data_IF_119861897631
#
_entry.id   IF_119861897631
#
_cell.length_a   1.000
_cell.length_b   1.000
_cell.length_c   1.000
_cell.angle_alpha   90.00
_cell.angle_beta   90.00
_cell.angle_gamma   90.00
#
_symmetry.space_group_name_H-M   'P 1'
#
loop_
_entity.id
_entity.type
_entity.pdbx_description
1 polymer ?
#
# COMPACT_ATOMS: atom_id res chain seq x y z
N UNK A 1 -18.03 -27.59 -10.09
CA UNK A 1 -16.51 -26.40 -9.06
C UNK A 1 -16.25 -26.00 -10.11
N UNK A 2 -16.42 -24.21 -10.07
CA UNK A 2 -15.45 -23.51 -11.25
C UNK A 2 -14.15 -23.38 -10.05
N UNK A 3 -12.99 -24.02 -11.00
CA UNK A 3 -11.56 -24.24 -10.51
C UNK A 3 -11.43 -22.19 -10.43
N UNK A 4 -10.96 -21.93 -9.31
CA UNK A 4 -10.18 -20.60 -9.11
C UNK A 4 -9.07 -21.35 -8.94
N UNK A 5 -8.14 -20.82 -10.07
CA UNK A 5 -6.98 -20.90 -10.12
C UNK A 5 -6.45 -19.51 -9.02
N UNK A 6 -5.39 -19.79 -8.69
CA UNK A 6 -4.86 -18.80 -7.69
C UNK A 6 -4.70 -17.52 -8.69
N UNK A 7 -4.93 -16.15 -8.05
CA UNK A 7 -4.03 -14.77 -8.31
C UNK A 7 -2.38 -15.32 -8.40
N UNK A 8 -1.72 -15.17 -9.22
CA UNK A 8 -0.02 -15.00 -9.45
C UNK A 8 0.04 -13.53 -8.92
N UNK A 9 1.11 -13.24 -7.35
CA UNK A 9 1.88 -12.02 -7.36
C UNK A 9 3.37 -11.79 -8.27
N UNK A 10 2.61 -10.85 -9.07
CA UNK A 10 4.29 -9.90 -9.74
C UNK A 10 4.73 -9.14 -9.60
N UNK A 11 4.34 -8.33 -8.55
CA UNK A 11 4.91 -7.20 -7.79
C UNK A 11 4.33 -6.96 -6.28
N UNK A 12 5.03 -6.93 -5.58
CA UNK A 12 5.06 -6.09 -4.24
C UNK A 12 6.14 -5.03 -3.95
N UNK A 13 5.65 -3.96 -3.05
CA UNK A 13 6.72 -2.60 -3.07
C UNK A 13 6.09 -1.96 -1.63
N UNK A 14 6.48 -2.02 -0.63
CA UNK A 14 6.35 -1.30 0.20
C UNK A 14 7.65 0.02 0.34
N UNK A 15 7.10 1.32 0.51
CA UNK A 15 7.58 2.39 0.51
C UNK A 15 7.72 3.30 1.71
N UNK A 16 8.85 3.63 2.55
CA UNK A 16 8.67 3.82 3.65
C UNK A 16 8.29 5.93 3.46
N UNK A 17 7.22 6.59 3.85
CA UNK A 17 6.32 7.80 3.50
C UNK A 17 6.48 8.47 4.65
N UNK A 18 7.24 8.14 5.50
CA UNK A 18 6.68 9.26 6.53
C UNK A 18 6.97 8.01 8.42
N UNK A 19 7.01 8.99 9.63
CA UNK A 19 6.40 9.19 10.19
C UNK A 19 5.78 9.55 11.03
N UNK A 20 5.07 8.94 12.43
CA UNK A 20 4.32 9.63 13.25
C UNK A 20 4.16 9.28 14.95
N UNK A 21 3.77 9.72 15.81
CA UNK A 21 3.65 9.85 16.64
C UNK A 21 2.11 9.10 17.24
N UNK A 22 2.43 8.56 18.94
CA UNK A 22 0.88 7.73 19.28
C UNK A 22 -0.25 8.44 18.95
N UNK A 23 -0.66 9.90 19.25
CA UNK A 23 -1.46 10.55 19.62
C UNK A 23 -2.23 10.81 18.67
N UNK A 24 -1.11 11.14 16.95
CA UNK A 24 -1.82 11.20 16.00
C UNK A 24 -2.96 10.16 14.85
N UNK A 25 -2.39 8.69 15.37
CA UNK A 25 -3.42 7.85 15.48
C UNK A 25 -4.92 7.86 15.92
N UNK A 26 -5.74 7.89 15.28
CA UNK A 26 -6.91 8.25 15.55
C UNK A 26 -7.62 6.53 16.13
N UNK A 27 -7.00 5.18 15.53
CA UNK A 27 -7.91 4.17 15.26
C UNK A 27 -6.71 3.12 16.79
N UNK A 28 -7.26 3.02 17.82
CA UNK A 28 -7.36 2.55 18.52
C UNK A 28 -5.71 1.41 19.08
N UNK A 29 -4.51 2.11 19.12
CA UNK A 29 -3.33 1.48 19.22
C UNK A 29 -3.13 1.35 20.99
N UNK A 30 -2.90 0.34 21.10
CA UNK A 30 -2.31 -0.01 22.61
C UNK A 30 -1.41 1.42 23.03
N UNK A 31 -1.66 2.08 24.01
CA UNK A 31 -0.89 3.46 24.66
C UNK A 31 0.22 2.61 25.49
N UNK A 32 1.33 1.69 24.82
CA UNK A 32 2.69 1.64 24.79
C UNK A 32 3.46 2.65 24.87
N UNK A 33 3.81 2.99 25.85
CA UNK A 33 4.67 4.43 26.38
C UNK A 33 5.88 4.10 25.65
N UNK A 34 6.03 3.86 24.47
CA UNK A 34 7.38 3.84 23.62
C UNK A 34 7.60 4.78 22.79
N UNK A 35 9.05 5.60 23.29
CA UNK A 35 9.60 6.54 22.28
C UNK A 35 9.12 6.42 20.99
N UNK A 36 9.56 5.12 20.39
CA UNK A 36 9.42 4.74 19.16
C UNK A 36 8.03 5.88 18.30
N UNK A 37 8.67 6.02 17.10
CA UNK A 37 7.37 6.58 16.32
C UNK A 37 7.12 5.69 15.56
N UNK A 38 5.77 5.43 15.51
CA UNK A 38 5.42 5.15 14.32
C UNK A 38 5.80 5.30 12.68
N UNK A 39 6.36 4.17 11.94
CA UNK A 39 6.64 4.61 10.71
C UNK A 39 5.70 4.24 9.65
N UNK A 40 5.31 5.14 8.48
CA UNK A 40 4.23 5.21 7.29
C UNK A 40 4.83 4.60 6.48
N UNK A 41 4.07 3.29 5.73
CA UNK A 41 4.18 2.61 5.01
C UNK A 41 3.17 2.95 3.88
N UNK A 42 3.33 3.27 2.24
CA UNK A 42 2.76 2.90 1.38
C UNK A 42 3.05 1.51 0.12
N UNK A 43 2.35 0.84 0.58
CA UNK A 43 2.24 -0.69 -0.11
C UNK A 43 1.13 -0.57 -1.25
N UNK A 44 2.00 -1.35 -2.45
CA UNK A 44 1.48 -1.63 -3.52
C UNK A 44 1.48 -3.28 -3.76
N UNK A 45 0.59 -3.88 -3.71
CA UNK A 45 0.73 -5.68 -4.47
C UNK A 45 0.07 -5.43 -5.90
N UNK A 46 0.75 -6.52 -6.50
CA UNK A 46 -0.11 -6.88 -7.82
C UNK A 46 0.04 -7.92 -8.53
N UNK A 47 -1.36 -8.18 -8.88
CA UNK A 47 -1.31 -10.09 -9.19
C UNK A 47 -2.12 -10.25 -10.37
N UNK A 48 -1.60 -11.17 -11.39
CA UNK A 48 -2.22 -11.34 -12.68
C UNK A 48 -3.31 -12.66 -12.20
N UNK A 49 -4.55 -12.62 -12.67
CA UNK A 49 -4.86 -13.92 -12.58
C UNK A 49 -4.99 -14.68 -14.71
N UNK A 50 -4.41 -16.03 -14.16
CA UNK A 50 -3.94 -16.57 -15.60
C UNK A 50 -5.15 -16.85 -16.50
N UNK A 51 -6.41 -16.80 -16.32
CA UNK A 51 -7.80 -17.53 -16.84
C UNK A 51 -8.33 -16.06 -17.85
N UNK A 52 -8.04 -14.86 -17.08
CA UNK A 52 -9.00 -14.04 -17.44
C UNK A 52 -7.91 -13.00 -18.00
N UNK A 53 -6.78 -12.91 -17.89
CA UNK A 53 -5.81 -11.79 -18.39
C UNK A 53 -5.99 -10.56 -17.18
N UNK A 54 -6.42 -10.66 -16.22
CA UNK A 54 -6.93 -9.22 -15.34
C UNK A 54 -5.60 -9.23 -14.71
N UNK A 55 -4.72 -7.89 -14.43
CA UNK A 55 -4.22 -7.09 -13.65
C UNK A 55 -5.20 -6.51 -12.54
N UNK A 56 -5.01 -7.09 -11.19
CA UNK A 56 -5.20 -6.40 -10.22
C UNK A 56 -4.18 -5.90 -9.17
N UNK A 57 -4.49 -4.73 -8.69
CA UNK A 57 -3.66 -3.22 -7.90
C UNK A 57 -4.41 -3.20 -6.75
N UNK A 58 -3.79 -4.04 -5.51
CA UNK A 58 -4.64 -3.31 -4.34
C UNK A 58 -3.10 -2.50 -3.98
N UNK A 59 -3.71 -1.22 -3.67
CA UNK A 59 -2.77 0.15 -2.85
C UNK A 59 -3.56 0.03 -1.55
N UNK A 60 -2.76 0.09 -0.14
CA UNK A 60 -2.97 0.94 0.95
C UNK A 60 -2.00 1.63 1.47
N UNK A 61 -2.42 2.26 2.82
CA UNK A 61 -1.53 3.27 3.53
C UNK A 61 -1.48 1.95 5.23
N UNK A 62 -0.56 2.05 5.78
CA UNK A 62 -0.46 1.32 7.41
C UNK A 62 0.92 2.03 7.79
N UNK A 63 0.19 2.03 9.29
CA UNK A 63 1.78 1.92 9.95
C UNK A 63 2.47 0.59 10.34
N UNK A 64 3.64 0.90 10.76
CA UNK A 64 4.48 -0.29 11.71
C UNK A 64 5.46 0.15 12.23
N UNK A 65 5.17 -0.36 13.58
CA UNK A 65 5.88 -0.47 15.04
C UNK A 65 6.49 -1.67 15.79
N UNK A 66 7.20 -2.53 15.20
CA UNK A 66 7.84 -3.98 15.63
C UNK A 66 6.76 -4.31 14.79
N UNK A 67 6.27 -5.58 15.95
CA UNK A 67 5.02 -6.45 14.81
C UNK A 67 3.74 -5.69 14.46
N UNK A 68 3.28 -4.72 15.20
CA UNK A 68 1.85 -3.68 14.98
C UNK A 68 2.21 -3.59 13.51
N UNK A 69 0.82 -3.75 13.00
CA UNK A 69 0.73 -3.16 11.47
C UNK A 69 -0.72 -2.71 11.44
N UNK A 70 -1.40 -1.52 12.13
CA UNK A 70 -2.58 -1.14 12.05
C UNK A 70 -2.74 -0.53 10.68
N UNK A 71 -3.72 -0.74 9.70
CA UNK A 71 -4.35 -0.36 9.01
C UNK A 71 -5.03 1.27 9.26
N UNK A 72 -4.78 2.03 8.29
CA UNK A 72 -4.96 3.28 8.29
C UNK A 72 -6.01 3.72 6.96
N UNK A 73 -7.26 4.47 7.65
CA UNK A 73 -8.31 4.82 6.71
C UNK A 73 -7.81 6.62 6.28
N UNK A 74 -6.86 6.96 6.35
CA UNK A 74 -6.69 8.31 5.92
C UNK A 74 -6.46 8.13 4.59
N UNK A 75 -5.49 7.55 4.29
CA UNK A 75 -5.83 7.06 2.33
C UNK A 75 -7.09 5.64 1.97
N UNK A 76 -7.84 5.96 1.95
CA UNK A 76 -8.91 4.91 1.07
C UNK A 76 -7.72 4.30 0.61
N UNK A 77 -8.04 2.53 1.09
CA UNK A 77 -7.23 1.48 0.15
C UNK A 77 -8.28 1.36 -1.68
N UNK A 78 -7.14 1.40 -1.73
CA UNK A 78 -7.73 1.24 -3.53
C UNK A 78 -7.54 -0.54 -4.47
N UNK A 79 -8.35 -0.25 -5.00
CA UNK A 79 -8.03 -1.51 -5.67
C UNK A 79 -8.34 -1.37 -7.52
N UNK A 80 -7.48 -1.37 -7.97
CA UNK A 80 -7.62 -1.07 -9.60
C UNK A 80 -7.55 -2.42 -10.67
N UNK A 81 -8.30 -2.50 -11.21
CA UNK A 81 -8.71 -3.84 -12.40
C UNK A 81 -8.43 -3.39 -13.50
N UNK A 82 -7.03 -3.90 -14.23
CA UNK A 82 -6.83 -3.74 -15.76
C UNK A 82 -7.02 -4.82 -16.23
N UNK A 83 -6.54 -4.64 -17.81
CA UNK A 83 -6.17 -5.56 -18.82
C UNK A 83 -4.63 -6.00 -18.61
N UNK A 84 -4.26 -7.44 -18.40
CA UNK A 84 -2.87 -7.63 -18.45
C UNK A 84 -2.65 -7.16 -19.50
N UNK A 85 -1.63 -6.76 -19.77
CA UNK A 85 -0.69 -6.20 -20.83
C UNK A 85 0.01 -8.06 -21.50
N UNK A 86 0.39 -8.09 -22.52
CA UNK A 86 1.02 -9.39 -23.22
C UNK A 86 2.62 -8.73 -22.84
N UNK A 87 3.20 -7.70 -22.20
CA UNK A 87 4.88 -7.45 -22.08
C UNK A 87 4.41 -7.71 -20.55
N UNK A 88 5.95 -8.16 -19.72
CA UNK A 88 5.56 -8.22 -18.78
C UNK A 88 6.46 -7.03 -18.26
N UNK A 89 7.21 -6.24 -19.12
CA UNK A 89 8.11 -5.33 -18.74
C UNK A 89 7.30 -4.19 -18.86
N UNK A 90 6.23 -4.07 -19.43
CA UNK A 90 5.31 -2.98 -19.77
C UNK A 90 4.37 -3.03 -18.90
N UNK A 91 4.05 -3.72 -18.14
CA UNK A 91 2.81 -4.48 -16.92
C UNK A 91 3.43 -3.65 -16.19
N UNK A 92 5.43 -4.44 -15.43
CA UNK A 92 5.93 -3.64 -14.60
C UNK A 92 5.81 -2.30 -14.44
N UNK A 93 6.06 -1.67 -15.33
CA UNK A 93 6.30 -0.09 -15.57
C UNK A 93 5.12 0.86 -15.26
N UNK A 94 3.88 -0.02 -15.59
CA UNK A 94 2.35 0.61 -15.47
C UNK A 94 2.29 0.57 -13.76
N UNK A 95 2.31 -0.45 -12.93
CA UNK A 95 2.64 -1.09 -11.73
C UNK A 95 2.92 0.19 -11.11
N UNK A 96 4.40 -0.05 -11.58
CA UNK A 96 5.76 0.58 -10.43
C UNK A 96 4.89 2.60 -10.97
N UNK A 97 4.80 3.36 -11.61
CA UNK A 97 4.03 4.56 -12.62
C UNK A 97 2.57 4.60 -11.52
N UNK A 98 1.95 3.53 -11.09
CA UNK A 98 0.61 3.44 -10.37
C UNK A 98 1.00 3.58 -9.01
N UNK A 99 2.38 2.99 -8.34
CA UNK A 99 2.62 2.71 -6.93
C UNK A 99 3.17 4.35 -6.26
N UNK A 100 4.39 4.89 -7.46
CA UNK A 100 4.68 6.29 -7.61
C UNK A 100 3.49 7.24 -7.31
N UNK A 101 2.46 7.22 -8.02
CA UNK A 101 1.35 8.25 -8.22
C UNK A 101 0.30 8.04 -6.62
N UNK A 102 0.11 7.00 -6.31
CA UNK A 102 -0.39 6.21 -4.69
C UNK A 102 0.54 7.21 -3.98
N UNK A 103 2.02 7.00 -3.76
CA UNK A 103 2.88 7.56 -2.76
C UNK A 103 2.35 9.13 -2.99
N UNK A 104 2.57 10.09 -4.02
CA UNK A 104 2.43 11.27 -4.10
C UNK A 104 0.85 11.57 -3.47
N UNK A 105 -0.36 10.75 -3.79
CA UNK A 105 -1.36 10.94 -3.43
C UNK A 105 -1.19 10.43 -2.17
N UNK A 106 -0.74 10.05 -1.23
CA UNK A 106 -0.66 9.90 0.22
C UNK A 106 -0.20 10.81 0.83
N UNK A 107 1.18 11.38 0.40
CA UNK A 107 1.44 12.52 0.52
C UNK A 107 0.57 13.75 0.53
N UNK A 108 -0.10 14.13 -0.12
CA UNK A 108 -1.09 15.33 -0.51
C UNK A 108 -2.06 14.74 0.89
N UNK A 109 -2.51 13.75 0.96
CA UNK A 109 -3.78 13.33 1.94
C UNK A 109 -2.80 13.03 3.68
N UNK A 110 -1.52 13.48 3.57
CA UNK A 110 -0.64 12.81 4.79
C UNK A 110 -1.16 13.69 5.96
N UNK A 111 -1.04 13.24 7.44
CA UNK A 111 -2.00 13.51 8.40
C UNK A 111 -0.85 14.86 8.92
N UNK A 112 -1.98 15.84 9.08
CA UNK A 112 -0.78 17.19 9.82
C UNK A 112 -0.37 16.60 11.25
N UNK A 113 0.76 17.18 11.23
CA UNK A 113 1.55 16.72 12.46
C UNK A 113 2.79 15.28 12.00
N UNK A 114 2.44 14.85 11.27
CA UNK A 114 3.36 13.53 10.93
C UNK A 114 4.66 13.87 10.13
N UNK A 115 5.47 13.19 10.19
CA UNK A 115 7.24 13.60 9.47
C UNK A 115 6.99 13.00 7.85
N UNK A 116 7.09 13.43 6.91
CA UNK A 116 7.01 13.22 5.57
C UNK A 116 8.81 13.00 5.47
N UNK A 117 9.05 12.21 4.65
CA UNK A 117 10.48 11.54 4.51
C UNK A 117 10.24 11.79 2.83
N UNK A 118 11.16 13.01 2.67
CA UNK A 118 12.22 13.61 0.88
C UNK A 118 12.53 13.20 0.76
#
# INVERSE_FOLDING_TARGET
MPDIKPMKVIFESETEIGKCEDGLIKETVSERNTSELWTIYAHTEASVSGTKRMLKIEQRCYLRRGDEIPDQSWVKPEVILEPALDSDVDMLAMIQQTHEHFIVKALKQFPEGCLVLA
#
